data_IF_717708245751
#
_entry.id   IF_717708245751
#
_cell.length_a   1.000
_cell.length_b   1.000
_cell.length_c   1.000
_cell.angle_alpha   90.00
_cell.angle_beta   90.00
_cell.angle_gamma   90.00
#
_symmetry.space_group_name_H-M   'P 1'
#
loop_
_entity.id
_entity.type
_entity.pdbx_description
1 polymer ?
#
# COMPACT_ATOMS: atom_id res chain seq x y z
N UNK A 1 16.57 5.85 -25.56
CA UNK A 1 15.67 4.61 -24.15
C UNK A 1 15.24 5.17 -23.52
N UNK A 2 15.51 6.65 -23.26
CA UNK A 2 15.35 7.06 -21.92
C UNK A 2 13.76 8.31 -22.00
N UNK A 3 13.17 8.36 -23.29
CA UNK A 3 11.72 8.96 -23.60
C UNK A 3 10.64 7.49 -23.09
N UNK A 4 10.96 6.57 -22.90
CA UNK A 4 9.96 5.70 -22.96
C UNK A 4 9.21 5.61 -21.41
N UNK A 5 10.31 5.23 -20.72
CA UNK A 5 9.86 4.78 -19.59
C UNK A 5 9.46 5.98 -19.02
N UNK A 6 9.02 7.10 -18.97
CA UNK A 6 9.13 8.61 -18.66
C UNK A 6 7.32 8.95 -19.24
N UNK A 7 7.10 8.11 -20.84
CA UNK A 7 5.67 8.54 -21.36
C UNK A 7 4.75 7.25 -20.70
N UNK A 8 5.30 6.16 -19.80
CA UNK A 8 4.58 4.67 -18.96
C UNK A 8 4.42 5.45 -17.94
N UNK A 9 5.06 6.25 -16.85
CA UNK A 9 4.92 6.90 -16.12
C UNK A 9 3.55 8.10 -15.63
N UNK A 10 3.85 8.75 -16.93
CA UNK A 10 2.90 9.82 -17.47
C UNK A 10 1.77 9.35 -17.94
N UNK A 11 1.52 8.45 -18.40
CA UNK A 11 0.14 8.13 -18.71
C UNK A 11 -0.52 6.92 -17.23
N UNK A 12 0.36 6.41 -17.07
CA UNK A 12 -0.02 6.08 -15.58
C UNK A 12 -0.43 6.61 -14.47
N UNK A 13 0.52 7.98 -14.12
CA UNK A 13 0.21 9.03 -13.48
C UNK A 13 -1.32 10.02 -13.86
N UNK A 14 -1.02 10.12 -15.13
CA UNK A 14 -2.29 10.90 -15.65
C UNK A 14 -3.82 10.14 -15.85
N UNK A 15 -3.24 8.96 -15.70
CA UNK A 15 -4.97 7.95 -15.70
C UNK A 15 -5.22 8.30 -14.61
N UNK A 16 -4.35 7.78 -13.30
CA UNK A 16 -4.49 8.08 -11.90
C UNK A 16 -5.37 9.36 -11.71
N UNK A 17 -4.88 10.44 -11.69
CA UNK A 17 -5.41 12.43 -11.49
C UNK A 17 -6.54 12.20 -12.37
N UNK A 18 -6.26 11.91 -13.59
CA UNK A 18 -7.63 11.93 -14.49
C UNK A 18 -8.73 11.05 -13.57
N UNK A 19 -8.95 9.77 -13.08
CA UNK A 19 -9.49 8.96 -12.23
C UNK A 19 -9.85 9.58 -10.91
N UNK A 20 -8.87 10.54 -9.98
CA UNK A 20 -9.56 11.24 -9.13
C UNK A 20 -10.29 11.97 -9.38
N UNK A 21 -10.03 13.11 -10.20
CA UNK A 21 -10.66 14.28 -10.56
C UNK A 21 -12.12 13.76 -11.49
N UNK A 22 -12.45 12.57 -11.69
CA UNK A 22 -13.25 11.71 -12.21
C UNK A 22 -14.39 11.24 -11.13
N UNK A 23 -13.77 10.79 -10.35
CA UNK A 23 -14.70 10.74 -8.96
C UNK A 23 -15.07 11.77 -8.22
N UNK A 24 -14.62 12.64 -8.25
CA UNK A 24 -15.24 14.04 -7.59
C UNK A 24 -16.33 14.80 -8.14
N UNK A 25 -16.16 14.15 -9.68
CA UNK A 25 -17.50 15.41 -10.60
C UNK A 25 -18.99 14.24 -10.95
N UNK A 26 -18.96 12.59 -10.70
CA UNK A 26 -19.82 11.87 -10.44
C UNK A 26 -20.70 11.97 -9.46
N UNK A 27 -20.76 13.07 -8.74
CA UNK A 27 -21.30 13.08 -7.28
C UNK A 27 -22.54 14.60 -7.36
N UNK A 28 -22.66 14.87 -8.67
CA UNK A 28 -23.53 15.72 -9.29
C UNK A 28 -24.88 15.52 -9.76
N UNK A 29 -26.12 15.46 -9.56
CA UNK A 29 -27.49 14.79 -9.86
C UNK A 29 -27.59 16.01 -11.66
N UNK A 30 -27.32 15.90 -12.59
CA UNK A 30 -28.21 16.35 -13.34
C UNK A 30 -29.43 15.40 -13.96
N UNK A 31 -30.37 15.80 -13.98
CA UNK A 31 -31.58 15.72 -15.15
C UNK A 31 -31.45 16.08 -16.16
N UNK A 32 -31.47 15.01 -16.91
CA UNK A 32 -31.41 15.36 -18.69
C UNK A 32 -31.30 15.04 -19.51
N UNK A 33 -31.91 14.08 -20.35
CA UNK A 33 -32.41 12.82 -20.88
C UNK A 33 -31.90 13.97 -22.61
N UNK A 34 -30.74 12.86 -23.25
CA UNK A 34 -30.13 12.45 -24.59
C UNK A 34 -29.33 11.92 -25.20
N UNK A 35 -29.05 11.20 -26.06
CA UNK A 35 -28.64 10.10 -26.53
C UNK A 35 -27.25 10.63 -26.96
N UNK A 36 -25.84 10.18 -26.43
CA UNK A 36 -24.68 10.35 -27.41
C UNK A 36 -24.31 9.53 -27.98
N UNK A 37 -23.95 9.31 -29.43
CA UNK A 37 -23.20 8.46 -30.45
C UNK A 37 -22.09 7.43 -29.60
N UNK A 38 -21.78 6.31 -30.14
CA UNK A 38 -20.77 5.39 -29.98
C UNK A 38 -19.14 6.19 -30.34
N UNK A 39 -18.60 6.39 -29.81
CA UNK A 39 -17.34 6.51 -30.02
C UNK A 39 -16.38 5.36 -29.10
N UNK A 40 -15.85 4.62 -30.15
CA UNK A 40 -15.08 3.47 -29.63
C UNK A 40 -13.77 4.22 -28.85
N UNK A 41 -13.59 3.38 -27.42
CA UNK A 41 -12.52 3.68 -26.38
C UNK A 41 -11.96 2.53 -26.38
N UNK A 42 -11.02 2.40 -26.74
CA UNK A 42 -9.83 1.27 -26.48
C UNK A 42 -9.81 1.02 -25.48
N UNK A 43 -10.49 0.65 -24.66
CA UNK A 43 -10.87 -0.02 -23.17
C UNK A 43 -9.71 -1.43 -22.93
N UNK A 44 -8.84 -1.43 -22.99
CA UNK A 44 -7.97 -2.16 -22.51
C UNK A 44 -8.24 -3.12 -21.07
N UNK A 45 -9.33 -3.21 -20.93
CA UNK A 45 -9.89 -4.34 -19.47
C UNK A 45 -8.28 -5.16 -19.32
N UNK A 46 -8.01 -4.19 -18.41
CA UNK A 46 -6.98 -5.66 -16.93
C UNK A 46 -8.23 -6.20 -16.46
N UNK A 47 -8.00 -7.20 -16.72
CA UNK A 47 -8.85 -7.90 -16.21
C UNK A 47 -8.22 -8.53 -15.07
N UNK A 48 -8.13 -8.06 -13.84
CA UNK A 48 -7.29 -8.31 -12.69
C UNK A 48 -8.76 -10.21 -12.32
N UNK A 49 -7.99 -11.12 -12.95
CA UNK A 49 -8.44 -12.51 -12.31
C UNK A 49 -8.15 -12.28 -11.00
N UNK A 50 -9.36 -12.17 -10.29
CA UNK A 50 -9.56 -12.79 -8.83
C UNK A 50 -9.16 -13.83 -8.60
N UNK A 51 -7.76 -14.34 -8.44
CA UNK A 51 -7.20 -15.62 -7.65
C UNK A 51 -8.58 -15.72 -6.55
N UNK A 52 -9.74 -16.53 -6.60
CA UNK A 52 -10.22 -16.98 -5.25
C UNK A 52 -9.15 -17.95 -4.55
N UNK A 53 -8.64 -17.73 -3.23
CA UNK A 53 -8.22 -18.13 -2.18
C UNK A 53 -7.44 -19.80 -2.25
N UNK A 54 -5.93 -19.62 -2.88
CA UNK A 54 -5.41 -20.26 -2.08
C UNK A 54 -4.67 -19.59 -1.22
N UNK A 55 -4.37 -19.59 0.27
CA UNK A 55 -4.60 -18.50 0.97
C UNK A 55 -3.02 -18.27 1.57
N UNK A 56 -2.05 -18.25 0.97
CA UNK A 56 -0.77 -18.56 0.72
C UNK A 56 0.52 -18.59 -0.35
N UNK A 57 0.83 -17.84 -0.79
CA UNK A 57 1.35 -18.16 -2.85
C UNK A 57 2.26 -19.21 -2.43
N UNK A 58 1.70 -20.52 -3.29
CA UNK A 58 3.18 -21.37 -3.33
C UNK A 58 4.39 -21.97 -3.31
N UNK A 59 5.24 -21.77 -2.84
CA UNK A 59 6.52 -22.53 -3.50
C UNK A 59 6.64 -23.85 -3.92
N UNK A 60 7.24 -23.94 -5.36
CA UNK A 60 7.52 -25.34 -5.86
C UNK A 60 9.07 -25.55 -6.48
N UNK A 61 9.30 -26.21 -7.46
CA UNK A 61 10.99 -26.58 -7.33
C UNK A 61 11.49 -25.90 -8.14
N UNK A 62 10.76 -24.80 -8.45
CA UNK A 62 11.44 -23.74 -9.85
C UNK A 62 11.37 -22.39 -8.47
N UNK A 63 11.13 -22.56 -7.25
CA UNK A 63 11.47 -21.36 -6.30
C UNK A 63 12.79 -21.24 -6.52
N UNK A 64 13.77 -19.89 -6.26
CA UNK A 64 15.10 -19.36 -5.96
C UNK A 64 15.10 -18.98 -4.40
N UNK A 65 16.28 -19.73 -4.12
CA UNK A 65 17.15 -19.19 -2.86
C UNK A 65 17.42 -17.48 -2.90
N UNK A 66 17.05 -16.60 -2.42
CA UNK A 66 17.56 -15.39 -2.37
C UNK A 66 18.70 -15.33 -1.51
N UNK A 67 20.26 -15.21 -2.04
CA UNK A 67 21.00 -15.47 -1.43
C UNK A 67 21.51 -13.97 -0.56
N UNK A 68 22.63 -13.53 0.72
CA UNK A 68 22.93 -12.53 1.39
C UNK A 68 23.54 -11.96 0.52
N UNK A 69 24.25 -11.96 -0.39
CA UNK A 69 24.68 -10.85 -1.68
C UNK A 69 23.86 -10.48 -2.40
N UNK A 70 22.68 -10.93 -2.83
CA UNK A 70 21.40 -10.64 -3.37
C UNK A 70 20.82 -9.32 -2.53
N UNK A 71 20.32 -10.03 -1.20
CA UNK A 71 19.44 -9.05 -0.39
C UNK A 71 19.99 -9.52 1.61
N UNK A 72 20.38 -8.03 1.35
CA UNK A 72 20.63 -8.13 3.22
C UNK A 72 19.75 -8.51 4.37
N UNK A 73 18.11 -8.17 3.91
CA UNK A 73 17.47 -8.82 4.72
C UNK A 73 17.15 -10.13 5.20
N UNK A 74 16.66 -9.94 6.56
CA UNK A 74 16.92 -11.16 7.30
C UNK A 74 15.48 -12.20 6.50
N UNK A 75 14.25 -11.40 5.89
CA UNK A 75 13.76 -12.28 5.26
C UNK A 75 13.11 -11.42 4.17
N UNK A 76 12.62 -11.94 2.83
CA UNK A 76 12.53 -11.54 1.72
C UNK A 76 11.79 -13.07 0.52
N UNK A 77 10.59 -11.85 0.24
CA UNK A 77 9.78 -13.01 -1.12
C UNK A 77 9.64 -11.65 -2.64
N UNK A 78 9.92 -12.58 -3.52
CA UNK A 78 9.15 -12.27 -4.47
C UNK A 78 8.13 -13.07 -5.22
N UNK A 79 7.44 -12.68 -5.38
CA UNK A 79 5.52 -13.55 -5.81
C UNK A 79 5.49 -12.88 -7.16
N UNK A 80 5.64 -13.40 -8.21
CA UNK A 80 5.42 -12.98 -9.56
C UNK A 80 3.70 -13.22 -9.33
N UNK A 81 2.52 -11.51 -8.96
CA UNK A 81 1.17 -11.60 -9.31
C UNK A 81 0.55 -11.66 -10.12
N UNK A 82 0.73 -12.56 -11.12
CA UNK A 82 -0.11 -12.65 -12.28
C UNK A 82 -0.11 -14.27 -12.00
N UNK A 83 0.65 -15.00 -11.78
CA UNK A 83 0.35 -16.49 -11.86
C UNK A 83 0.13 -17.09 -10.07
N UNK A 84 0.68 -16.11 -9.41
CA UNK A 84 0.50 -16.36 -8.10
C UNK A 84 1.39 -17.78 -7.30
N UNK A 85 2.77 -17.52 -7.75
CA UNK A 85 3.81 -18.37 -7.59
C UNK A 85 5.09 -17.49 -7.17
N UNK A 86 5.50 -17.80 -5.90
CA UNK A 86 6.72 -17.69 -5.28
C UNK A 86 8.03 -17.96 -6.76
N UNK A 87 8.70 -16.73 -6.77
CA UNK A 87 9.47 -16.51 -8.02
C UNK A 87 11.03 -17.06 -6.89
N UNK A 88 11.43 -16.40 -5.79
CA UNK A 88 12.46 -16.36 -5.36
C UNK A 88 11.91 -16.09 -3.76
N UNK A 89 12.75 -16.63 -2.77
CA UNK A 89 12.51 -16.01 -1.32
C UNK A 89 13.52 -16.53 -0.25
N UNK A 90 13.97 -15.59 0.78
CA UNK A 90 14.63 -16.47 1.91
C UNK A 90 13.71 -16.20 3.33
N UNK A 91 13.42 -17.24 4.06
CA UNK A 91 12.57 -17.00 5.15
C UNK A 91 11.48 -16.62 4.99
N UNK A 92 10.38 -16.90 3.84
CA UNK A 92 9.39 -15.56 3.35
C UNK A 92 7.73 -16.34 4.17
N UNK A 93 8.21 -17.89 4.80
CA UNK A 93 7.07 -18.16 5.52
C UNK A 93 7.42 -17.67 7.60
N UNK A 94 8.78 -17.59 7.02
CA UNK A 94 9.08 -17.49 9.06
C UNK A 94 8.11 -15.81 9.75
N UNK A 95 7.48 -16.29 11.20
CA UNK A 95 7.45 -14.61 11.35
C UNK A 95 8.05 -14.00 11.53
N UNK A 96 7.72 -12.39 11.02
CA UNK A 96 8.30 -10.92 11.84
C UNK A 96 7.10 -10.07 12.18
N UNK A 97 7.82 -9.03 12.64
CA UNK A 97 6.87 -8.27 12.85
C UNK A 97 6.84 -7.09 11.87
N UNK A 98 5.58 -6.27 11.22
CA UNK A 98 5.23 -6.32 9.99
C UNK A 98 5.22 -4.91 9.94
N UNK A 99 6.06 -3.91 11.03
CA UNK A 99 5.36 -2.75 11.46
C UNK A 99 4.67 -2.05 10.47
N UNK A 100 4.61 -0.98 9.87
CA UNK A 100 4.00 -0.07 9.18
C UNK A 100 3.69 -0.91 7.62
N UNK A 101 4.24 -1.55 7.00
CA UNK A 101 3.41 -2.48 6.29
C UNK A 101 2.00 -2.96 6.35
N UNK A 102 1.46 -3.16 7.85
CA UNK A 102 0.56 -3.46 8.81
C UNK A 102 -0.71 -2.09 7.89
N UNK A 103 -0.30 -1.03 7.72
CA UNK A 103 -1.32 -0.57 6.89
C UNK A 103 -1.74 -0.24 5.33
N UNK A 104 -0.94 -1.71 4.69
CA UNK A 104 -1.55 -1.83 3.68
C UNK A 104 -2.95 -2.87 3.88
N UNK A 105 -3.22 -3.58 5.02
CA UNK A 105 -4.12 -4.02 5.36
C UNK A 105 -5.16 -2.87 5.38
N UNK A 106 -4.95 -1.67 6.88
CA UNK A 106 -5.92 -0.51 7.17
C UNK A 106 -6.09 -0.27 5.86
N UNK A 107 -5.32 0.04 4.43
CA UNK A 107 -5.71 0.56 3.47
C UNK A 107 -7.22 -0.15 2.61
N UNK A 108 -6.58 -1.65 2.29
CA UNK A 108 -7.37 -2.57 2.14
C UNK A 108 -9.10 -2.39 2.82
N UNK A 109 -8.97 -2.85 4.16
CA UNK A 109 -10.12 -2.54 4.76
C UNK A 109 -11.24 -1.44 4.72
N UNK A 110 -10.58 -0.34 4.85
CA UNK A 110 -10.85 1.21 4.37
C UNK A 110 -11.30 1.17 3.24
N UNK A 111 -10.79 0.71 2.29
CA UNK A 111 -11.13 0.90 0.63
C UNK A 111 -12.22 -0.25 0.41
N UNK A 112 -12.90 -1.11 1.19
CA UNK A 112 -13.99 -1.75 0.76
C UNK A 112 -14.93 -1.58 1.40
N UNK A 113 -15.11 0.04 2.73
CA UNK A 113 -16.08 0.09 3.68
C UNK A 113 -16.13 1.91 3.15
N UNK A 114 -15.45 2.40 2.98
CA UNK A 114 -15.66 4.08 2.52
C UNK A 114 -16.46 3.88 1.39
N UNK A 115 -17.94 5.16 1.93
CA UNK A 115 -18.73 4.76 0.72
C UNK A 115 -18.52 6.20 0.19
N UNK A 116 -17.94 7.56 0.65
CA UNK A 116 -17.54 8.88 0.21
C UNK A 116 -16.75 9.28 0.80
N UNK A 117 -15.62 9.61 0.13
CA UNK A 117 -14.08 10.31 -0.02
C UNK A 117 -14.42 11.72 0.39
N UNK A 118 -15.39 12.29 0.07
CA UNK A 118 -15.28 13.61 0.65
C UNK A 118 -16.31 14.21 1.88
N UNK A 119 -16.38 13.09 2.66
CA UNK A 119 -17.05 12.76 4.18
C UNK A 119 -15.77 13.58 5.06
N UNK A 120 -15.99 14.36 6.03
CA UNK A 120 -15.20 15.03 7.44
C UNK A 120 -15.09 14.10 7.70
N UNK A 121 -13.47 14.41 8.64
CA UNK A 121 -13.32 13.02 9.84
C UNK A 121 -12.70 14.60 10.93
N UNK A 122 -12.63 14.66 11.90
CA UNK A 122 -12.17 15.63 12.91
C UNK A 122 -11.11 14.78 13.79
N UNK A 123 -10.06 15.67 13.51
CA UNK A 123 -8.61 14.66 13.93
C UNK A 123 -9.15 14.86 15.23
N UNK A 124 -9.05 14.16 16.44
CA UNK A 124 -9.10 14.04 17.92
C UNK A 124 -7.73 14.18 18.72
N UNK A 125 -7.92 15.11 20.06
CA UNK A 125 -6.45 15.16 20.67
C UNK A 125 -5.72 13.80 21.24
N UNK A 126 -6.63 13.02 21.89
CA UNK A 126 -6.10 11.40 21.75
C UNK A 126 -5.59 10.80 21.01
N UNK A 127 -6.31 10.68 19.88
CA UNK A 127 -4.78 10.45 18.41
C UNK A 127 -3.52 11.35 18.59
N UNK A 128 -3.46 11.96 18.40
CA UNK A 128 -2.40 12.79 18.60
C UNK A 128 -1.14 12.48 19.60
N UNK A 129 -1.97 12.40 21.08
CA UNK A 129 -1.25 12.24 22.23
C UNK A 129 -0.85 10.93 21.79
N UNK A 130 -1.60 9.85 21.53
CA UNK A 130 -1.16 8.66 20.98
C UNK A 130 -0.10 8.29 20.36
N UNK A 131 -0.03 9.23 19.34
CA UNK A 131 1.24 9.52 18.18
C UNK A 131 2.57 9.76 19.21
N UNK A 132 2.21 10.69 19.75
CA UNK A 132 3.23 11.47 20.33
C UNK A 132 4.00 10.56 21.47
N UNK A 133 2.92 10.05 22.48
CA UNK A 133 3.48 9.08 23.47
C UNK A 133 4.65 7.71 22.92
N UNK A 134 3.87 7.39 21.72
CA UNK A 134 4.72 5.90 20.93
C UNK A 134 5.77 6.59 19.32
N UNK A 135 5.98 8.12 19.58
CA UNK A 135 6.87 8.48 18.43
C UNK A 135 6.24 8.19 16.84
N UNK A 136 5.31 8.01 16.74
CA UNK A 136 4.52 7.63 15.63
C UNK A 136 5.11 8.57 14.24
N UNK A 137 4.97 8.44 13.04
CA UNK A 137 4.94 9.06 11.74
C UNK A 137 3.83 9.38 11.77
N UNK A 138 3.69 10.66 11.58
CA UNK A 138 2.40 11.34 11.62
C UNK A 138 2.20 12.32 9.73
N UNK A 139 1.38 12.46 9.37
CA UNK A 139 0.86 13.46 7.97
C UNK A 139 0.85 15.01 9.11
N UNK A 140 0.79 15.06 10.08
CA UNK A 140 0.90 16.38 11.23
C UNK A 140 -0.34 16.97 11.04
N UNK A 141 -1.23 16.59 10.74
CA UNK A 141 -2.79 17.50 11.15
C UNK A 141 -3.26 17.71 12.63
N UNK A 142 -3.54 18.85 13.29
CA UNK A 142 -3.80 19.37 14.57
C UNK A 142 -5.26 18.58 15.11
N UNK A 143 -5.17 18.72 16.10
CA UNK A 143 -6.04 19.01 17.07
C UNK A 143 -8.08 19.79 16.76
N UNK A 144 -8.61 18.76 16.33
CA UNK A 144 -9.77 19.84 16.05
C UNK A 144 -10.40 20.10 14.37
N UNK A 145 -8.99 19.83 13.95
CA UNK A 145 -8.59 19.75 12.32
C UNK A 145 -9.97 18.80 11.72
N UNK A 146 -10.62 19.28 11.04
CA UNK A 146 -11.37 18.50 9.77
C UNK A 146 -10.73 18.23 8.64
N UNK A 147 -10.44 16.97 8.24
CA UNK A 147 -9.92 16.53 6.91
C UNK A 147 -10.91 15.56 6.10
N UNK A 148 -10.38 15.32 4.98
CA UNK A 148 -11.45 14.31 4.13
C UNK A 148 -10.92 12.48 4.29
N UNK A 149 -12.32 11.76 4.18
CA UNK A 149 -11.73 10.63 4.19
C UNK A 149 -10.23 10.44 3.28
N UNK A 150 -10.29 11.02 1.85
CA UNK A 150 -9.80 11.02 1.04
C UNK A 150 -8.54 11.32 1.40
N UNK A 151 -7.62 12.27 2.03
CA UNK A 151 -6.81 12.47 2.81
C UNK A 151 -6.44 11.85 3.99
N UNK A 152 -7.43 10.80 4.59
CA UNK A 152 -7.21 10.10 5.50
C UNK A 152 -6.13 9.01 4.51
N UNK A 153 -6.88 8.62 3.53
CA UNK A 153 -6.27 7.26 2.71
C UNK A 153 -5.14 7.41 2.26
N UNK A 154 -4.56 8.70 1.76
CA UNK A 154 -3.45 9.35 1.76
C UNK A 154 -2.17 9.70 2.38
N UNK A 155 -2.69 10.25 3.45
CA UNK A 155 -1.77 10.06 4.99
C UNK A 155 -1.59 9.08 5.30
N UNK A 156 -2.21 7.94 5.12
CA UNK A 156 -2.10 6.71 5.73
C UNK A 156 -0.58 5.85 5.32
N UNK A 157 -0.76 6.40 3.96
CA UNK A 157 0.22 5.30 2.83
C UNK A 157 1.44 6.00 3.21
N UNK A 158 1.37 7.19 2.40
CA UNK A 158 2.71 8.16 1.34
C UNK A 158 3.22 8.26 3.14
N UNK A 159 3.07 8.98 3.78
CA UNK A 159 3.68 9.57 5.19
C UNK A 159 4.21 8.52 6.23
N UNK A 160 3.18 7.74 5.98
CA UNK A 160 2.79 6.78 6.97
C UNK A 160 2.27 6.97 8.30
N UNK A 161 1.26 7.80 7.37
CA UNK A 161 1.04 8.90 9.18
C UNK A 161 -0.31 7.36 9.89
N UNK A 162 -0.19 7.59 11.51
CA UNK A 162 -0.36 7.36 12.38
C UNK A 162 -2.14 7.97 12.46
N UNK A 163 -1.99 8.97 12.82
CA UNK A 163 -2.75 10.07 12.72
C UNK A 163 -4.26 9.76 12.04
N UNK A 164 -3.84 9.50 10.47
CA UNK A 164 -4.41 9.67 9.53
C UNK A 164 -5.07 7.73 9.58
N UNK A 165 -3.96 6.84 10.25
CA UNK A 165 -4.89 5.59 9.86
C UNK A 165 -5.42 5.37 10.91
N UNK A 166 -5.30 6.20 11.79
CA UNK A 166 -6.45 5.79 13.25
C UNK A 166 -8.17 6.64 13.09
N UNK A 167 -7.22 8.09 12.37
CA UNK A 167 -8.53 8.24 12.30
C UNK A 167 -9.18 7.69 11.39
N UNK A 168 -8.94 7.26 10.31
CA UNK A 168 -9.69 6.32 9.08
C UNK A 168 -10.44 5.48 9.66
N UNK A 169 -9.58 4.14 10.80
CA UNK A 169 -10.34 3.14 11.08
C UNK A 169 -11.20 3.31 11.98
N UNK A 170 -11.07 4.78 13.18
CA UNK A 170 -12.53 5.15 14.02
C UNK A 170 -13.46 5.44 12.92
N UNK A 171 -13.47 6.53 11.83
CA UNK A 171 -14.82 6.33 10.62
C UNK A 171 -15.22 5.17 10.00
N UNK A 172 -14.21 4.18 9.73
CA UNK A 172 -15.12 3.20 9.06
C UNK A 172 -16.08 2.18 10.47
N UNK A 173 -15.18 1.87 11.54
CA UNK A 173 -15.68 0.80 12.29
C UNK A 173 -16.09 1.80 13.52
N UNK A 174 -16.05 2.82 13.78
CA UNK A 174 -16.54 3.47 15.39
C UNK A 174 -15.55 3.58 16.42
N UNK A 175 -14.37 2.59 16.16
CA UNK A 175 -13.14 2.59 17.21
C UNK A 175 -12.02 1.55 16.92
N UNK A 176 -10.92 1.95 17.71
CA UNK A 176 -9.97 1.29 17.24
C UNK A 176 -9.66 -0.35 17.27
N UNK A 177 -10.65 -0.82 18.36
CA UNK A 177 -10.26 -1.74 18.42
C UNK A 177 -11.58 -2.77 17.80
N UNK A 178 -13.18 -2.19 17.15
CA UNK A 178 -14.05 -2.68 15.98
C UNK A 178 -12.92 -2.54 14.39
N UNK A 179 -12.23 -1.57 14.57
CA UNK A 179 -11.42 -2.22 13.00
C UNK A 179 -10.10 -3.19 12.77
N UNK A 180 -9.47 -3.12 14.23
CA UNK A 180 -8.61 -4.56 14.37
C UNK A 180 -9.44 -5.65 14.20
N UNK A 181 -10.29 -6.36 14.51
CA UNK A 181 -11.41 -6.76 14.47
C UNK A 181 -12.04 -7.07 13.08
N UNK A 182 -11.91 -5.96 11.99
CA UNK A 182 -12.05 -6.16 10.95
C UNK A 182 -10.95 -6.45 10.17
N UNK A 183 -9.79 -5.83 10.44
CA UNK A 183 -8.32 -6.12 9.76
C UNK A 183 -8.38 -8.00 10.51
N UNK A 184 -8.19 -8.64 11.26
CA UNK A 184 -8.11 -9.82 11.57
C UNK A 184 -9.35 -10.57 10.82
N UNK A 185 -10.63 -10.16 10.96
CA UNK A 185 -11.85 -10.85 9.75
C UNK A 185 -11.36 -10.87 8.64
N UNK A 186 -10.39 -9.92 7.74
CA UNK A 186 -9.94 -9.68 6.54
C UNK A 186 -8.88 -10.46 6.52
N UNK A 187 -8.34 -10.56 7.25
CA UNK A 187 -6.88 -11.82 7.64
C UNK A 187 -7.49 -13.08 7.37
N UNK A 188 -8.58 -13.33 7.94
CA UNK A 188 -8.77 -14.78 7.82
C UNK A 188 -9.72 -15.39 6.59
N UNK A 189 -10.76 -14.45 6.27
CA UNK A 189 -11.09 -14.07 4.46
C UNK A 189 -10.20 -14.58 3.69
N UNK A 190 -8.82 -13.85 3.96
CA UNK A 190 -7.77 -14.01 2.75
C UNK A 190 -6.60 -15.25 3.42
N UNK A 191 -7.33 -16.06 3.97
CA UNK A 191 -6.84 -17.26 4.97
C UNK A 191 -5.37 -17.36 5.33
N UNK A 192 -5.27 -16.02 5.50
CA UNK A 192 -3.68 -15.58 6.57
C UNK A 192 -4.06 -16.88 7.60
N UNK A 193 -3.53 -17.70 7.83
CA UNK A 193 -2.80 -18.16 9.27
C UNK A 193 -1.89 -17.89 9.81
N UNK A 194 -0.94 -16.70 9.35
CA UNK A 194 0.82 -16.44 10.00
C UNK A 194 0.16 -15.48 10.47
N UNK A 195 -0.90 -14.62 9.99
CA UNK A 195 -1.14 -12.89 11.04
C UNK A 195 -2.30 -12.49 11.91
N UNK A 196 -1.75 -11.69 12.62
CA UNK A 196 -2.36 -11.34 13.63
C UNK A 196 -2.02 -9.83 13.78
N UNK A 197 -3.06 -9.23 13.91
CA UNK A 197 -2.87 -7.13 14.19
C UNK A 197 -3.88 -7.21 15.27
N UNK A 198 -2.89 -6.23 15.98
CA UNK A 198 -3.63 -5.88 17.35
C UNK A 198 -3.98 -4.23 17.47
N UNK A 199 -3.29 -3.67 16.65
CA UNK A 199 -3.85 -2.09 16.14
C UNK A 199 -3.44 -1.96 14.60
N UNK A 200 -3.86 -0.83 13.92
CA UNK A 200 -3.72 -0.82 12.45
C UNK A 200 -2.50 0.24 12.07
N UNK A 201 -1.74 0.52 12.93
CA UNK A 201 -0.64 1.14 12.49
C UNK A 201 0.66 0.81 12.39
N UNK A 202 0.59 -0.69 12.98
CA UNK A 202 2.04 -0.74 13.17
C UNK A 202 2.97 -1.30 13.89
N UNK A 203 2.87 -0.69 14.98
CA UNK A 203 3.10 -0.49 16.52
C UNK A 203 3.37 -1.69 16.76
N UNK A 204 4.47 -2.35 17.52
CA UNK A 204 4.97 -2.86 17.97
C UNK A 204 4.01 -4.05 19.48
N UNK A 205 3.27 -5.05 19.13
CA UNK A 205 3.11 -5.70 20.10
C UNK A 205 3.64 -6.98 19.83
N UNK A 206 3.62 -8.01 20.93
CA UNK A 206 3.80 -9.44 20.72
C UNK A 206 2.86 -10.09 20.04
N UNK A 207 1.77 -10.09 19.96
CA UNK A 207 0.42 -10.31 18.96
C UNK A 207 0.49 -10.12 17.46
N UNK A 208 1.20 -9.06 17.27
CA UNK A 208 1.23 -8.43 15.90
C UNK A 208 2.24 -8.61 15.15
N UNK A 209 1.65 -9.84 14.69
CA UNK A 209 2.96 -10.31 13.46
C UNK A 209 2.49 -10.49 12.05
N UNK A 210 3.08 -11.11 11.55
CA UNK A 210 2.92 -11.73 9.96
C UNK A 210 4.12 -12.14 9.20
N UNK A 211 4.44 -12.51 8.24
CA UNK A 211 5.34 -13.33 7.55
C UNK A 211 5.55 -12.57 5.83
N UNK A 212 6.66 -12.75 5.30
CA UNK A 212 6.64 -12.32 3.80
C UNK A 212 5.80 -12.46 3.16
N UNK A 213 5.10 -14.01 3.16
CA UNK A 213 4.12 -14.34 2.01
C UNK A 213 2.47 -13.70 2.16
N UNK A 214 2.48 -13.69 3.81
CA UNK A 214 0.64 -13.23 3.85
C UNK A 214 0.78 -11.63 3.86
N UNK A 215 1.83 -10.52 4.10
CA UNK A 215 2.08 -9.52 3.80
C UNK A 215 1.70 -9.78 1.82
N UNK A 216 2.84 -10.16 1.28
CA UNK A 216 2.70 -10.23 0.01
C UNK A 216 0.87 -10.90 -0.43
N UNK A 217 0.22 -11.82 0.33
CA UNK A 217 -1.06 -11.56 -0.35
C UNK A 217 -1.68 -10.53 0.11
N UNK A 218 -1.47 -9.38 1.12
CA UNK A 218 -2.40 -8.28 1.46
C UNK A 218 -2.29 -7.63 0.31
N UNK A 219 -1.11 -7.08 0.08
CA UNK A 219 -0.37 -6.37 -1.10
C UNK A 219 -1.30 -6.80 -2.56
N UNK A 220 -1.60 -7.80 -2.78
CA UNK A 220 -1.72 -8.29 -4.02
C UNK A 220 -3.55 -8.15 -3.69
N UNK A 221 -3.95 -8.26 -2.82
CA UNK A 221 -5.56 -7.81 -2.42
C UNK A 221 -5.72 -6.39 -2.67
N UNK A 222 -4.86 -5.69 -2.09
CA UNK A 222 -5.00 -3.98 -2.06
C UNK A 222 -4.79 -3.78 -3.87
N UNK A 223 -3.72 -4.43 -4.06
CA UNK A 223 -3.57 -3.89 -5.53
C UNK A 223 -5.22 -4.88 -6.38
N UNK A 224 -5.88 -5.40 -6.04
CA UNK A 224 -7.35 -5.69 -6.79
C UNK A 224 -7.59 -4.89 -6.67
N UNK A 225 -8.14 -4.08 -5.14
CA UNK A 225 -8.97 -3.04 -4.95
C UNK A 225 -8.79 -1.75 -5.77
N UNK A 226 -9.21 -0.85 -6.85
CA UNK A 226 -9.04 -0.04 -7.43
C UNK A 226 -8.87 1.46 -6.54
N UNK A 227 -9.54 1.39 -5.49
CA UNK A 227 -8.97 2.70 -4.61
C UNK A 227 -7.65 2.08 -4.02
N UNK A 228 -7.70 1.21 -3.35
CA UNK A 228 -6.69 0.79 -2.77
C UNK A 228 -5.08 0.99 -3.60
N UNK A 229 -5.02 0.32 -4.29
CA UNK A 229 -4.01 0.65 -5.94
C UNK A 229 -3.94 2.21 -5.89
N UNK A 230 -4.90 2.84 -6.24
CA UNK A 230 -4.62 4.20 -6.38
C UNK A 230 -4.12 4.93 -5.64
N UNK A 231 -4.34 4.78 -4.33
CA UNK A 231 -3.31 5.38 -3.19
C UNK A 231 -2.33 4.74 -3.01
N UNK A 232 -2.02 3.56 -3.40
CA UNK A 232 -0.56 3.01 -3.18
C UNK A 232 0.04 3.22 -4.42
N UNK A 233 -0.43 3.59 -5.77
CA UNK A 233 0.78 4.28 -6.41
C UNK A 233 0.65 5.46 -6.60
N UNK A 234 0.18 6.13 -6.37
CA UNK A 234 0.54 8.06 -5.89
C UNK A 234 1.79 8.12 -5.18
N UNK A 235 2.71 9.02 -5.96
CA UNK A 235 3.92 9.39 -5.12
C UNK A 235 4.02 10.33 -4.46
N UNK A 236 3.32 11.34 -4.81
CA UNK A 236 2.34 12.62 -3.88
C UNK A 236 1.45 12.32 -4.01
N UNK A 237 0.88 13.69 -2.88
CA UNK A 237 -0.54 13.98 -2.71
C UNK A 237 -0.55 15.26 -1.63
N UNK A 238 -1.08 16.41 -2.31
CA UNK A 238 -1.48 17.61 -1.16
C UNK A 238 -2.89 17.42 -0.46
N UNK A 239 -2.83 17.53 0.81
CA UNK A 239 -4.17 17.38 1.43
C UNK A 239 -5.46 18.34 1.08
N UNK A 240 -6.72 18.26 0.70
CA UNK A 240 -7.76 19.58 0.92
C UNK A 240 -7.21 20.64 1.66
N UNK A 241 -6.93 21.90 1.42
CA UNK A 241 -6.66 23.01 2.62
C UNK A 241 -7.69 22.97 3.41
N UNK A 242 -7.40 23.10 4.84
CA UNK A 242 -8.21 23.45 6.10
C UNK A 242 -7.98 25.06 6.29
N UNK A 243 -8.79 25.16 7.53
CA UNK A 243 -8.49 26.48 8.16
C UNK A 243 -7.09 26.45 8.99
N UNK A 244 -6.90 25.14 9.50
CA UNK A 244 -5.04 25.06 9.97
C UNK A 244 -4.08 24.88 8.82
N UNK A 245 -4.61 24.50 7.73
CA UNK A 245 -3.73 24.37 6.84
C UNK A 245 -3.82 24.87 5.41
N UNK A 246 -4.06 26.44 5.28
CA UNK A 246 -4.84 26.95 4.34
C UNK A 246 -3.79 26.42 2.84
N UNK A 247 -2.60 25.90 2.60
CA UNK A 247 -2.00 25.21 1.81
C UNK A 247 -2.21 23.76 1.61
N UNK A 248 -3.01 22.97 2.24
CA UNK A 248 -2.29 21.36 2.16
C UNK A 248 -1.71 21.45 3.21
N UNK A 249 -1.51 20.19 3.10
CA UNK A 249 0.00 19.26 3.87
C UNK A 249 0.66 18.82 2.58
N UNK A 250 1.65 18.70 1.71
CA UNK A 250 2.40 17.73 1.21
C UNK A 250 3.04 16.88 1.48
N UNK A 251 2.27 15.65 0.59
CA UNK A 251 2.69 13.96 1.63
C UNK A 251 3.47 13.02 0.38
N UNK A 252 4.68 12.36 0.49
CA UNK A 252 4.98 11.64 -0.22
C UNK A 252 5.19 10.34 0.25
N UNK A 253 5.47 9.53 -0.96
CA UNK A 253 5.09 8.10 -0.62
C UNK A 253 7.23 7.62 -0.34
N UNK A 254 6.98 7.24 0.82
CA UNK A 254 8.05 6.87 2.03
C UNK A 254 9.51 6.03 0.12
N UNK A 255 8.90 5.18 0.28
CA UNK A 255 9.40 3.98 -0.35
C UNK A 255 10.00 4.74 -2.31
N UNK A 256 8.89 5.29 -2.92
CA UNK A 256 9.18 5.64 -4.09
C UNK A 256 10.00 6.91 -4.32
N UNK A 257 10.05 7.73 -3.13
CA UNK A 257 10.94 8.90 -3.27
C UNK A 257 12.31 8.50 -3.03
N UNK A 258 12.60 7.44 -2.48
CA UNK A 258 13.99 6.73 -2.41
C UNK A 258 14.44 5.82 -3.53
N UNK A 259 13.64 5.32 -4.46
CA UNK A 259 13.93 4.23 -5.57
C UNK A 259 14.46 4.92 -6.79
N UNK A 260 16.00 4.45 -6.59
CA UNK A 260 16.63 4.93 -8.23
C UNK A 260 16.04 3.93 -9.54
N UNK A 261 16.45 4.47 -10.29
CA UNK A 261 15.81 3.76 -11.91
C UNK A 261 16.76 2.19 -11.56
N UNK A 262 16.23 1.56 -12.05
CA UNK A 262 16.01 -0.24 -11.78
C UNK A 262 17.33 -0.47 -12.99
N UNK A 263 18.39 -1.42 -13.11
CA UNK A 263 19.39 -1.56 -13.95
C UNK A 263 18.85 -2.67 -15.29
N UNK A 264 17.43 -3.22 -14.83
CA UNK A 264 16.08 -3.86 -15.28
C UNK A 264 15.37 -3.46 -15.77
N UNK A 265 14.81 -3.36 -17.19
CA UNK A 265 13.36 -2.84 -17.64
C UNK A 265 12.40 -3.11 -16.59
N UNK A 266 11.84 -2.17 -16.42
CA UNK A 266 10.54 -2.55 -14.93
C UNK A 266 10.06 -1.54 -14.15
N UNK A 267 8.81 -1.10 -13.33
CA UNK A 267 8.94 0.36 -12.66
C UNK A 267 8.13 -0.22 -11.34
N UNK A 268 8.31 0.07 -10.28
CA UNK A 268 7.72 0.34 -8.77
C UNK A 268 6.67 0.89 -9.28
N UNK A 269 5.55 0.31 -9.37
CA UNK A 269 4.40 1.27 -9.35
C UNK A 269 3.92 1.81 -7.56
N UNK A 270 3.65 1.17 -7.05
CA UNK A 270 3.43 1.31 -5.34
C UNK A 270 4.45 0.63 -4.34
N UNK A 271 4.32 1.39 -3.01
CA UNK A 271 4.71 0.50 -2.29
C UNK A 271 4.42 0.79 -0.97
N UNK A 272 4.81 0.31 0.46
CA UNK A 272 5.08 0.70 1.00
C UNK A 272 5.94 0.18 2.75
N UNK A 273 6.53 1.17 3.78
CA UNK A 273 8.04 1.11 4.23
C UNK A 273 7.07 0.67 5.52
N UNK A 274 8.03 0.00 6.55
CA UNK A 274 7.85 0.03 7.90
C UNK A 274 8.68 -0.08 8.69
N UNK A 275 8.86 0.22 9.99
CA UNK A 275 10.09 0.40 10.99
C UNK A 275 9.26 0.48 12.52
N UNK A 276 9.99 -0.58 13.16
CA UNK A 276 9.64 -0.35 14.46
C UNK A 276 11.26 -1.28 14.92
N UNK A 277 11.58 -0.82 15.94
CA UNK A 277 12.64 -1.87 17.12
C UNK A 277 12.77 -2.98 16.65
N UNK A 278 12.14 -3.91 16.54
CA UNK A 278 11.94 -4.99 16.71
C UNK A 278 11.57 -5.60 14.96
N UNK A 279 11.16 -4.99 14.65
CA UNK A 279 11.69 -5.29 13.21
C UNK A 279 13.03 -4.56 12.46
N UNK A 280 12.99 -3.70 12.56
CA UNK A 280 14.02 -2.79 11.84
C UNK A 280 13.36 -1.67 10.71
N UNK A 281 14.28 -2.32 9.58
CA UNK A 281 13.66 -1.81 8.47
C UNK A 281 12.59 -2.51 7.11
N UNK A 282 11.95 -2.26 7.19
CA UNK A 282 10.72 -3.37 6.50
C UNK A 282 10.05 -2.63 5.35
N UNK A 283 9.66 -3.50 3.96
CA UNK A 283 9.07 -2.73 2.68
C UNK A 283 8.12 -3.85 2.26
N UNK A 284 7.10 -3.68 2.20
CA UNK A 284 6.53 -4.28 0.35
C UNK A 284 6.20 -3.32 -0.49
N UNK A 285 6.40 -3.58 -1.87
CA UNK A 285 6.28 -2.62 -3.17
C UNK A 285 5.82 -3.79 -4.47
N UNK A 286 5.24 -3.61 -5.51
CA UNK A 286 4.16 -3.64 -6.27
C UNK A 286 5.20 -2.96 -7.65
N UNK A 287 5.58 -4.09 -8.33
CA UNK A 287 5.90 -3.51 -9.28
C UNK A 287 5.67 -4.33 -10.71
N UNK A 288 6.25 -4.05 -11.92
CA UNK A 288 5.89 -3.95 -13.09
C UNK A 288 6.52 -4.33 -14.03
N UNK A 289 7.49 -5.45 -14.42
CA UNK A 289 8.72 -5.64 -15.49
C UNK A 289 8.22 -5.14 -16.93
N UNK A 290 9.35 -4.85 -17.97
CA UNK A 290 8.99 -4.74 -19.05
C UNK A 290 7.86 -5.39 -20.23
N UNK A 291 7.90 -6.91 -19.49
CA UNK A 291 7.21 -7.85 -20.06
C UNK A 291 6.14 -7.90 -19.67
N UNK A 292 5.75 -6.26 -18.84
CA UNK A 292 3.54 -6.47 -18.31
C UNK A 292 3.77 -7.48 -17.78
N UNK A 293 4.75 -8.03 -16.81
CA UNK A 293 4.10 -9.03 -15.61
C UNK A 293 4.50 -8.57 -14.01
N UNK A 294 3.44 -8.41 -13.42
CA UNK A 294 3.50 -7.71 -12.19
C UNK A 294 4.21 -8.69 -11.05
N UNK A 295 5.05 -7.74 -10.04
CA UNK A 295 5.17 -8.79 -9.11
C UNK A 295 5.43 -7.83 -7.17
N UNK A 296 5.19 -8.86 -6.83
CA UNK A 296 5.18 -8.25 -5.68
C UNK A 296 6.27 -8.15 -4.52
N UNK A 297 7.11 -7.79 -3.82
CA UNK A 297 8.53 -8.09 -3.05
C UNK A 297 8.03 -7.25 -1.61
N UNK A 298 8.77 -8.29 -0.82
CA UNK A 298 8.43 -8.02 0.39
C UNK A 298 10.15 -8.16 1.21
N UNK A 299 10.84 -7.17 1.70
CA UNK A 299 11.39 -7.61 2.61
C UNK A 299 11.56 -6.80 4.17
N UNK A 300 11.93 -8.03 5.46
CA UNK A 300 12.07 -7.48 6.92
C UNK A 300 13.11 -7.61 7.11
N UNK A 301 13.53 -7.11 8.20
CA UNK A 301 14.80 -6.79 9.24
C UNK A 301 15.88 -6.31 8.23
N UNK A 302 16.12 -5.81 7.31
CA UNK A 302 17.38 -4.62 7.02
C UNK A 302 17.73 -4.11 7.66
N UNK A 303 19.07 -3.63 7.64
CA UNK A 303 19.62 -2.94 8.46
C UNK A 303 19.62 -1.19 8.16
N UNK A 304 19.31 -0.75 7.02
CA UNK A 304 18.60 0.77 7.06
C UNK A 304 17.54 0.67 6.17
N UNK A 305 16.80 2.02 6.45
CA UNK A 305 15.33 2.58 5.60
C UNK A 305 16.44 2.26 4.06
N UNK A 306 17.34 2.67 3.53
CA UNK A 306 17.73 2.51 2.14
C UNK A 306 17.94 0.69 1.45
N UNK A 307 18.77 0.45 2.38
CA UNK A 307 19.07 -1.05 2.36
C UNK A 307 17.56 -1.73 2.20
N UNK A 308 16.51 -1.15 2.84
CA UNK A 308 15.19 -1.99 2.27
C UNK A 308 14.78 -1.72 0.92
N UNK A 309 15.09 -0.16 0.44
CA UNK A 309 14.74 -0.20 -0.50
C UNK A 309 15.90 -0.57 -1.83
N UNK A 310 17.15 -0.63 -1.85
CA UNK A 310 18.02 -1.54 -2.66
C UNK A 310 17.60 -2.94 -2.51
N UNK A 311 17.52 -3.73 -1.32
CA UNK A 311 17.09 -5.22 -1.52
C UNK A 311 16.22 -5.50 -2.46
N UNK A 312 14.87 -4.60 -2.29
CA UNK A 312 14.07 -5.21 -3.72
C UNK A 312 14.40 -4.56 -4.99
N UNK A 313 15.00 -3.28 -5.09
CA UNK A 313 16.15 -3.11 -6.43
C UNK A 313 16.68 -4.66 -7.05
N UNK A 314 17.40 -5.15 -6.36
CA UNK A 314 18.55 -6.22 -6.42
C UNK A 314 18.07 -7.48 -6.44
N UNK A 315 16.53 -7.93 -5.93
CA UNK A 315 15.88 -8.95 -6.14
C UNK A 315 15.08 -8.80 -7.21
N UNK A 316 14.37 -7.59 -7.84
CA UNK A 316 13.75 -7.16 -9.15
C UNK A 316 14.85 -7.52 -10.19
N UNK A 317 16.68 -6.81 -10.04
CA UNK A 317 17.22 -7.08 -11.04
C UNK A 317 17.45 -8.94 -11.28
N UNK A 318 17.67 -9.50 -10.18
CA UNK A 318 18.00 -10.72 -10.50
C UNK A 318 16.76 -11.85 -10.87
N UNK A 319 15.91 -11.39 -10.28
CA UNK A 319 14.62 -12.42 -10.37
C UNK A 319 13.32 -12.14 -11.04
N UNK A 320 13.25 -10.99 -11.43
CA UNK A 320 11.84 -10.56 -12.08
C UNK A 320 12.39 -10.69 -13.56
N UNK A 321 11.35 -10.90 -13.90
CA UNK A 321 11.53 -11.42 -16.27
C UNK A 321 10.51 -10.87 -16.75
#
# INVERSE_FOLDING_TARGET
MYRSVSSIRRRLIAVSSALAAALVLAVSPVSGSSPLTEKTALSGKITLSAYAAESVFPSDSSTKLISDQTAGSTFAILVNAKTGKITAQKNGDAYMYPASMTKVMTLLVASEHVKNLTDTVTITQDILDYCMEHDCSTVGFAAGEKVTVMDLLWGTILPSGADAAMALGRYVAGSDAAFVTMMNDKAAALGLKNTHFTNCIGLFDPGHYSTCNDIAVIMNAAAASQLAFTVLVTPQYTTIPTAVHPQGITVRNLFLSRISPLNKPGIVLGAKTGYVNQSRYCAVSYFVSSGNVPYICVTGMASSSMNAVQDHQKIYSAYAR
#
